data_IF_574233058853
#
_entry.id   IF_574233058853
#
_cell.length_a   1.000
_cell.length_b   1.000
_cell.length_c   1.000
_cell.angle_alpha   90.00
_cell.angle_beta   90.00
_cell.angle_gamma   90.00
#
_symmetry.space_group_name_H-M   'P 1'
#
loop_
_entity.id
_entity.type
_entity.pdbx_description
1 polymer ?
#
# COMPACT_ATOMS: atom_id res chain seq x y z
N UNK A 1 3.50 13.03 -38.01
CA UNK A 1 4.08 11.96 -37.36
C UNK A 1 4.23 12.34 -35.91
N UNK A 2 4.85 12.64 -35.05
CA UNK A 2 4.78 12.65 -33.56
C UNK A 2 3.55 12.01 -32.95
N UNK A 3 2.16 12.44 -33.03
CA UNK A 3 0.84 12.60 -32.62
C UNK A 3 0.82 11.05 -32.17
N UNK A 4 0.75 10.00 -33.72
CA UNK A 4 0.61 8.88 -33.62
C UNK A 4 0.90 7.65 -32.73
N UNK A 5 2.39 8.30 -32.44
CA UNK A 5 3.61 7.20 -31.73
C UNK A 5 2.67 6.81 -30.32
N UNK A 6 2.10 7.72 -29.75
CA UNK A 6 1.44 7.05 -28.20
C UNK A 6 0.56 5.98 -28.46
N UNK A 7 -0.16 6.23 -30.11
CA UNK A 7 -1.06 5.14 -29.92
C UNK A 7 -0.90 3.75 -30.54
N UNK A 8 0.20 4.07 -31.45
CA UNK A 8 0.62 2.73 -31.98
C UNK A 8 1.20 1.84 -30.59
N UNK A 9 1.82 2.88 -29.68
CA UNK A 9 2.81 1.93 -28.25
C UNK A 9 1.33 1.63 -27.53
N UNK A 10 0.43 2.25 -27.42
CA UNK A 10 -0.56 1.79 -26.49
C UNK A 10 -0.81 0.72 -27.26
N UNK A 11 -1.65 0.23 -28.65
CA UNK A 11 -1.96 -0.49 -29.10
C UNK A 11 -1.54 -1.94 -29.12
N UNK A 12 0.09 -2.05 -29.19
CA UNK A 12 1.20 -2.78 -29.18
C UNK A 12 1.04 -3.34 -28.14
N UNK A 13 0.83 -2.50 -27.10
CA UNK A 13 1.24 -3.10 -25.64
C UNK A 13 -0.24 -3.68 -25.71
N UNK A 14 -1.44 -3.36 -25.44
CA UNK A 14 -2.65 -4.17 -25.39
C UNK A 14 -2.85 -5.46 -26.48
N UNK A 15 -2.02 -5.56 -27.45
CA UNK A 15 -2.01 -6.72 -27.68
C UNK A 15 -1.18 -7.81 -27.49
N UNK A 16 0.02 -7.41 -27.50
CA UNK A 16 1.17 -8.36 -26.57
C UNK A 16 0.81 -8.66 -25.27
N UNK A 17 0.25 -7.66 -24.26
CA UNK A 17 0.53 -7.68 -22.99
C UNK A 17 -0.89 -8.23 -22.20
N UNK A 18 -2.16 -7.85 -23.62
CA UNK A 18 -3.89 -7.97 -23.43
C UNK A 18 -4.08 -6.48 -22.39
N UNK A 19 -5.45 -6.25 -22.49
CA UNK A 19 -6.44 -5.58 -21.71
C UNK A 19 -6.33 -6.16 -20.22
N UNK A 20 -5.04 -5.73 -19.43
CA UNK A 20 -5.67 -5.71 -18.22
C UNK A 20 -7.10 -4.94 -18.13
N UNK A 21 -8.44 -5.66 -18.07
CA UNK A 21 -9.73 -4.94 -17.92
C UNK A 21 -9.57 -4.51 -16.14
N UNK A 22 -9.19 -3.48 -16.12
CA UNK A 22 -8.46 -3.05 -14.66
C UNK A 22 -9.38 -3.49 -13.90
N UNK A 23 -9.10 -4.37 -12.54
CA UNK A 23 -9.51 -5.25 -11.48
C UNK A 23 -10.40 -4.43 -11.28
N UNK A 24 -11.87 -4.43 -11.23
CA UNK A 24 -12.17 -3.41 -10.76
C UNK A 24 -12.23 -3.25 -9.38
N UNK A 25 -12.60 -1.50 -9.14
CA UNK A 25 -11.91 -0.86 -7.81
C UNK A 25 -12.60 -2.12 -6.93
N UNK A 26 -14.01 -2.61 -6.73
CA UNK A 26 -14.36 -3.78 -6.18
C UNK A 26 -13.59 -5.26 -6.18
N UNK A 27 -12.46 -5.80 -7.27
CA UNK A 27 -11.36 -6.78 -6.92
C UNK A 27 -10.44 -6.32 -5.80
N UNK A 28 -9.84 -5.44 -6.06
CA UNK A 28 -8.97 -4.50 -5.49
C UNK A 28 -9.12 -4.44 -4.15
N UNK A 29 -10.58 -3.59 -3.80
CA UNK A 29 -11.45 -3.97 -2.68
C UNK A 29 -11.63 -5.04 -1.68
N UNK A 30 -11.67 -6.36 -2.72
CA UNK A 30 -11.72 -7.32 -1.92
C UNK A 30 -10.61 -8.34 -1.90
N UNK A 31 -9.98 -7.97 -2.30
CA UNK A 31 -8.51 -8.72 -2.14
C UNK A 31 -7.52 -8.19 -0.96
N UNK A 32 -7.21 -6.81 -0.85
CA UNK A 32 -6.50 -5.74 0.05
C UNK A 32 -7.28 -4.91 0.84
N UNK A 33 -8.32 -5.18 1.43
CA UNK A 33 -9.23 -3.45 2.05
C UNK A 33 -8.13 -3.23 3.30
N UNK A 34 -7.25 -4.12 3.65
CA UNK A 34 -6.73 -3.70 4.91
C UNK A 34 -5.88 -2.42 4.53
N UNK A 35 -5.13 -2.63 3.27
CA UNK A 35 -4.05 -1.54 3.34
C UNK A 35 -4.67 0.13 2.92
N UNK A 36 -5.80 0.05 2.43
CA UNK A 36 -6.72 1.23 2.25
C UNK A 36 -7.77 1.29 4.12
N UNK A 37 -7.08 1.00 4.51
CA UNK A 37 -7.35 1.43 6.47
C UNK A 37 -6.89 2.64 6.50
N UNK A 38 -7.80 3.86 7.10
CA UNK A 38 -7.29 5.23 7.25
C UNK A 38 -6.24 4.91 8.56
N UNK A 39 -6.18 3.88 9.24
CA UNK A 39 -5.00 3.80 10.22
C UNK A 39 -4.01 3.31 9.04
N UNK A 40 -3.66 2.70 8.56
CA UNK A 40 -2.70 2.25 7.93
C UNK A 40 -1.98 3.75 7.13
N UNK A 41 -3.04 4.15 6.48
CA UNK A 41 -2.33 5.34 5.23
C UNK A 41 -1.74 6.28 6.19
N UNK A 42 -2.86 6.79 7.50
CA UNK A 42 -2.29 7.96 8.18
C UNK A 42 -1.07 7.81 8.76
N UNK A 43 -0.11 6.52 9.78
CA UNK A 43 0.81 5.81 9.85
C UNK A 43 1.61 5.98 8.65
N UNK A 44 1.58 5.33 7.25
CA UNK A 44 2.49 6.24 6.60
C UNK A 44 2.60 6.88 6.07
N UNK A 45 2.09 8.01 6.18
CA UNK A 45 2.20 9.58 5.98
C UNK A 45 2.65 10.37 6.63
N UNK A 46 2.46 9.93 8.23
CA UNK A 46 3.40 10.38 9.33
C UNK A 46 5.20 9.48 9.12
N UNK A 47 5.28 8.50 8.75
CA UNK A 47 6.19 7.56 8.59
C UNK A 47 6.87 8.83 7.17
N UNK A 48 6.44 9.14 6.09
CA UNK A 48 7.07 9.70 5.17
C UNK A 48 7.16 11.03 5.58
N UNK A 49 6.56 11.80 6.14
CA UNK A 49 7.18 13.05 7.21
C UNK A 49 8.15 13.33 7.62
N UNK A 50 8.22 11.71 8.57
CA UNK A 50 9.77 11.76 9.08
C UNK A 50 11.07 11.17 8.22
N UNK A 51 10.74 10.50 7.10
CA UNK A 51 11.43 10.48 6.44
C UNK A 51 12.00 11.89 5.46
N UNK A 52 11.47 12.94 5.44
CA UNK A 52 11.49 13.75 4.41
C UNK A 52 12.16 14.75 5.88
N UNK A 53 11.96 14.93 6.94
CA UNK A 53 12.85 15.52 8.21
C UNK A 53 13.95 14.89 7.76
N UNK A 54 14.16 13.47 8.59
CA UNK A 54 15.50 13.20 8.41
C UNK A 54 16.57 13.43 6.99
N UNK A 55 15.75 13.36 5.82
CA UNK A 55 16.38 13.82 5.05
C UNK A 55 17.05 15.22 5.11
N UNK A 56 16.36 16.17 5.00
CA UNK A 56 16.69 17.84 5.55
C UNK A 56 17.81 17.73 6.09
N UNK A 57 17.39 16.98 7.95
CA UNK A 57 18.45 17.07 8.93
C UNK A 57 20.17 16.24 8.49
N UNK A 58 19.78 15.81 7.34
CA UNK A 58 21.08 14.94 6.82
C UNK A 58 22.49 15.90 6.77
N UNK A 59 22.07 17.22 6.50
CA UNK A 59 23.08 18.26 6.44
C UNK A 59 23.03 19.02 7.62
N UNK A 60 22.74 18.90 8.44
CA UNK A 60 22.64 19.48 9.82
C UNK A 60 23.63 18.99 10.97
N UNK A 61 23.26 18.89 12.23
CA UNK A 61 24.20 18.87 13.36
C UNK A 61 23.90 17.46 13.74
N UNK A 62 25.38 16.65 14.16
CA UNK A 62 25.14 15.36 14.34
C UNK A 62 23.93 14.70 15.42
N UNK A 63 23.75 15.80 16.36
CA UNK A 63 22.95 15.15 17.37
C UNK A 63 21.46 15.24 16.90
N UNK A 64 20.94 15.68 15.97
CA UNK A 64 19.61 16.66 15.64
C UNK A 64 19.07 15.75 13.92
N UNK A 65 20.57 14.91 13.58
CA UNK A 65 20.89 13.77 12.76
C UNK A 65 20.18 12.54 13.19
N UNK A 66 20.62 11.85 14.34
CA UNK A 66 20.43 10.99 14.96
C UNK A 66 19.22 11.04 16.03
N UNK A 67 18.47 12.26 16.32
CA UNK A 67 16.94 12.08 16.81
C UNK A 67 16.09 12.12 15.87
N UNK A 68 16.50 13.10 14.31
CA UNK A 68 15.89 12.43 13.19
C UNK A 68 15.44 10.83 12.85
N UNK A 69 17.02 10.13 12.90
CA UNK A 69 16.87 9.05 12.70
C UNK A 69 16.20 7.97 13.68
N UNK A 70 16.28 8.14 15.01
CA UNK A 70 15.56 7.25 15.95
C UNK A 70 13.63 7.63 15.43
N UNK A 71 13.52 8.69 15.30
CA UNK A 71 11.99 9.02 15.21
C UNK A 71 11.30 8.58 14.01
N UNK A 72 12.28 8.73 12.86
CA UNK A 72 12.16 7.61 11.71
C UNK A 72 11.68 6.43 12.09
N UNK A 73 12.42 5.94 13.05
CA UNK A 73 13.13 4.13 12.99
C UNK A 73 11.53 3.89 13.72
N UNK A 74 11.09 4.50 14.93
CA UNK A 74 9.92 4.44 15.52
C UNK A 74 8.98 4.62 14.52
N UNK A 75 8.60 5.68 13.78
CA UNK A 75 7.37 5.50 12.79
C UNK A 75 7.29 4.22 11.94
N UNK A 76 8.67 4.12 11.47
CA UNK A 76 8.49 2.63 10.60
C UNK A 76 7.98 1.35 11.25
N UNK A 77 8.63 1.13 12.64
CA UNK A 77 8.24 0.05 13.43
C UNK A 77 6.88 0.43 13.93
N UNK A 78 6.16 1.90 13.88
CA UNK A 78 4.29 1.63 14.34
C UNK A 78 3.89 1.37 12.48
N UNK A 79 4.18 1.77 11.41
CA UNK A 79 3.82 1.29 10.23
C UNK A 79 3.29 -0.25 10.23
N UNK A 80 4.56 -0.62 10.74
CA UNK A 80 4.57 -2.57 10.75
C UNK A 80 3.80 -2.93 11.64
N UNK A 81 4.05 -2.18 13.12
CA UNK A 81 2.61 -2.93 14.00
C UNK A 81 0.94 -3.01 13.40
N UNK A 82 1.00 -1.49 12.66
CA UNK A 82 -0.80 -1.31 12.78
C UNK A 82 -0.89 -2.51 11.15
N UNK A 83 -0.01 -2.37 10.09
CA UNK A 83 0.03 -3.36 8.93
C UNK A 83 -0.15 -4.39 9.23
N UNK A 84 0.35 -4.79 10.42
CA UNK A 84 0.19 -6.04 10.88
C UNK A 84 -0.92 -6.63 11.52
N UNK A 85 -1.44 -5.31 12.58
CA UNK A 85 -2.91 -6.03 13.05
C UNK A 85 -4.06 -5.97 12.09
N UNK A 86 -3.72 -5.13 10.70
CA UNK A 86 -4.64 -4.81 9.99
C UNK A 86 -4.44 -6.45 8.88
N UNK A 87 -4.16 -6.60 8.59
CA UNK A 87 -3.71 -7.99 8.28
C UNK A 87 -3.92 -9.42 8.95
N UNK A 88 -3.85 -9.12 9.85
CA UNK A 88 -4.47 -10.58 11.13
C UNK A 88 -6.18 -10.02 11.02
N UNK A 89 -6.45 -8.87 10.98
CA UNK A 89 -7.93 -9.02 11.19
C UNK A 89 -8.54 -9.05 10.06
N UNK A 90 -8.26 -9.05 8.83
CA UNK A 90 -8.61 -9.26 7.39
C UNK A 90 -8.61 -10.39 7.33
N UNK A 91 -7.56 -11.44 7.78
CA UNK A 91 -7.39 -13.09 8.13
C UNK A 91 -8.42 -13.58 8.70
N UNK A 92 -8.96 -13.22 9.76
CA UNK A 92 -9.68 -13.63 10.62
C UNK A 92 -11.32 -13.61 10.08
N UNK A 93 -11.41 -12.02 10.05
CA UNK A 93 -12.80 -11.57 8.99
C UNK A 93 -13.24 -12.58 7.89
N UNK A 94 -11.47 -13.27 7.03
CA UNK A 94 -12.05 -14.38 6.35
C UNK A 94 -12.08 -15.71 6.56
N UNK A 95 -11.35 -15.92 7.49
CA UNK A 95 -11.91 -17.58 8.26
C UNK A 95 -12.79 -17.34 8.73
N UNK A 96 -13.37 -16.43 9.58
CA UNK A 96 -15.08 -16.45 10.01
C UNK A 96 -16.59 -16.73 8.88
N UNK A 97 -16.10 -16.01 7.85
CA UNK A 97 -16.63 -16.35 6.57
C UNK A 97 -16.48 -18.00 5.84
N UNK A 98 -15.72 -18.61 6.30
CA UNK A 98 -15.23 -19.84 5.66
C UNK A 98 -16.06 -21.07 6.55
N UNK A 99 -15.44 -20.73 8.03
CA UNK A 99 -16.31 -21.39 8.99
C UNK A 99 -18.33 -20.71 8.93
N UNK A 100 -18.43 -20.60 8.51
CA UNK A 100 -19.92 -20.13 8.36
C UNK A 100 -20.68 -21.27 7.11
N UNK A 101 -21.83 -21.69 7.67
CA UNK A 101 -22.29 -22.88 6.60
C UNK A 101 -22.93 -22.15 4.97
N UNK A 102 -22.57 -21.06 4.57
CA UNK A 102 -23.07 -20.35 3.41
C UNK A 102 -21.77 -20.34 2.50
N UNK A 103 -20.74 -20.54 2.70
CA UNK A 103 -19.23 -20.86 2.23
C UNK A 103 -19.25 -21.88 0.95
N UNK A 104 -20.13 -22.26 1.05
CA UNK A 104 -19.94 -23.36 -0.34
C UNK A 104 -20.50 -23.32 -1.77
N UNK A 105 -21.01 -21.95 -1.81
CA UNK A 105 -21.73 -21.93 -3.56
C UNK A 105 -20.75 -20.42 -3.77
N UNK A 106 -19.70 -19.77 -3.27
CA UNK A 106 -19.20 -18.56 -4.10
C UNK A 106 -17.53 -18.91 -3.95
N UNK A 107 -17.21 -20.28 -4.87
CA UNK A 107 -15.72 -20.52 -5.06
C UNK A 107 -16.08 -20.65 -6.70
#
# INVERSE_FOLDING_TARGET
MWNSLPHTIRKAAKETLGVVAGTSKTDIVQRESWWLSDEVQNKVKVKQTRLRELILMRAGDQADTNAAEERYKEAKREVKKVIAKAKEKAYEDLYKRLDSKGGQNDI
#
